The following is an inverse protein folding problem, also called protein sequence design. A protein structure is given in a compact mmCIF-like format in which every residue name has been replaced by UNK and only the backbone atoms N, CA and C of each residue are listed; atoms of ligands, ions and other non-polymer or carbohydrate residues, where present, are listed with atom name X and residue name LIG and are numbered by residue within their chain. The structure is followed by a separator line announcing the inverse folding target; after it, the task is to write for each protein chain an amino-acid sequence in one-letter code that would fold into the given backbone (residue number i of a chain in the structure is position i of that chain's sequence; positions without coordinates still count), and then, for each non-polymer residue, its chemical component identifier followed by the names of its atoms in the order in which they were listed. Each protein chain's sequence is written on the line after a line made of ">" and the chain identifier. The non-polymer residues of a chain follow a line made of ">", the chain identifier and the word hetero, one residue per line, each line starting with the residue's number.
data_IF_811652086884
#
_entry.id   IF_811652086884
#
_cell.length_a   1.000
_cell.length_b   1.000
_cell.length_c   1.000
_cell.angle_alpha   90.00
_cell.angle_beta   90.00
_cell.angle_gamma   90.00
#
_symmetry.space_group_name_H-M   'P 1'
#
loop_
_entity.id
_entity.type
_entity.pdbx_description
1 polymer ?
#
# COMPACT_ATOMS: atom_id res chain seq x y z
N UNK A 1 -14.60 -7.34 2.51
CA UNK A 1 -15.29 -7.11 0.77
C UNK A 1 -14.61 -8.72 0.19
N UNK A 2 -15.34 -8.88 -1.22
CA UNK A 2 -14.67 -9.46 -1.75
C UNK A 2 -13.50 -8.94 -2.69
N UNK A 3 -12.60 -10.30 -3.37
CA UNK A 3 -11.13 -9.66 -3.99
C UNK A 3 -11.17 -8.24 -4.73
N UNK A 4 -12.05 -8.55 -5.28
CA UNK A 4 -12.03 -7.38 -6.49
C UNK A 4 -12.60 -6.00 -5.78
N UNK A 5 -13.42 -6.03 -4.58
CA UNK A 5 -13.46 -4.95 -4.01
C UNK A 5 -12.42 -3.82 -3.02
N UNK A 6 -11.73 -5.46 -2.46
CA UNK A 6 -10.33 -5.58 -1.89
C UNK A 6 -9.34 -4.21 -3.14
N UNK A 7 -9.01 -5.31 -3.60
CA UNK A 7 -8.47 -4.55 -5.07
C UNK A 7 -8.16 -3.47 -5.75
N UNK A 8 -9.51 -3.31 -5.39
CA UNK A 8 -10.11 -1.58 -6.08
C UNK A 8 -9.64 -0.68 -4.70
N UNK A 9 -9.83 -1.40 -4.01
CA UNK A 9 -10.12 -0.51 -2.18
C UNK A 9 -8.80 0.06 -2.05
N UNK A 10 -7.28 -0.75 -2.37
CA UNK A 10 -6.46 -0.66 -1.83
C UNK A 10 -5.86 0.12 -2.95
N UNK A 11 -5.92 -0.29 -4.06
CA UNK A 11 -5.31 0.49 -5.49
C UNK A 11 -6.09 2.17 -5.09
N UNK A 12 -7.21 2.31 -5.09
CA UNK A 12 -7.48 3.61 -4.55
C UNK A 12 -6.69 4.15 -3.51
N UNK A 13 -6.25 3.88 -2.75
CA UNK A 13 -5.65 4.19 -1.52
C UNK A 13 -3.83 4.43 -1.98
N UNK A 14 -3.46 3.64 -2.69
CA UNK A 14 -1.92 3.73 -3.13
C UNK A 14 -2.22 5.07 -3.91
N UNK A 15 -3.15 4.73 -5.07
CA UNK A 15 -3.28 6.30 -6.12
C UNK A 15 -3.15 7.23 -4.78
N UNK A 16 -3.80 7.20 -3.90
CA UNK A 16 -3.73 9.38 -3.46
C UNK A 16 -2.61 8.73 -2.55
N UNK A 17 -1.74 8.26 -2.76
CA UNK A 17 -0.12 8.58 -1.63
C UNK A 17 0.54 8.78 -3.41
N UNK A 18 0.55 8.49 -4.36
CA UNK A 18 1.41 9.10 -5.30
C UNK A 18 0.90 10.06 -6.15
N UNK A 19 -0.35 11.03 -5.90
CA UNK A 19 -0.70 12.32 -5.98
C UNK A 19 -0.47 13.15 -4.52
N UNK A 20 -0.33 12.71 -3.40
CA UNK A 20 0.00 13.47 -2.61
C UNK A 20 1.53 14.21 -2.66
N UNK A 21 2.51 12.67 -3.01
CA UNK A 21 3.52 13.27 -3.06
C UNK A 21 4.40 13.15 -4.52
N UNK A 22 3.41 13.37 -5.46
CA UNK A 22 3.47 13.74 -6.90
C UNK A 22 4.60 12.90 -7.32
N UNK A 23 4.48 11.33 -7.29
CA UNK A 23 5.21 9.71 -6.98
C UNK A 23 4.70 8.95 -7.96
N UNK A 24 5.43 8.14 -8.64
CA UNK A 24 4.59 6.76 -9.05
C UNK A 24 5.75 5.84 -7.99
N UNK A 25 4.72 4.48 -7.66
CA UNK A 25 4.91 3.88 -7.18
C UNK A 25 5.04 2.37 -7.81
N UNK A 26 6.06 2.27 -8.39
CA UNK A 26 6.50 1.07 -9.88
C UNK A 26 6.00 -0.26 -9.73
N UNK A 27 5.80 -0.87 -8.16
CA UNK A 27 5.37 -1.97 -7.74
C UNK A 27 4.21 -1.86 -7.41
N UNK A 28 3.46 -0.72 -7.68
CA UNK A 28 2.21 -0.92 -7.39
C UNK A 28 1.18 -2.46 -7.00
N UNK A 29 0.68 -3.14 -7.94
CA UNK A 29 0.03 -4.09 -8.78
C UNK A 29 1.00 -5.16 -7.47
N UNK A 30 2.36 -5.62 -7.38
CA UNK A 30 2.65 -6.86 -6.18
C UNK A 30 2.06 -6.11 -4.57
N UNK A 31 2.31 -5.10 -4.42
CA UNK A 31 1.69 -4.35 -3.23
C UNK A 31 0.11 -4.84 -2.52
N UNK A 32 -0.39 -4.41 -3.95
CA UNK A 32 -2.12 -5.04 -4.28
C UNK A 32 -2.10 -6.02 -4.08
N UNK A 33 -2.01 -7.39 -4.17
CA UNK A 33 -1.61 -9.00 -4.54
C UNK A 33 -0.74 -9.00 -2.95
N UNK A 34 0.29 -8.65 -2.37
CA UNK A 34 0.57 -8.96 -1.29
C UNK A 34 -0.75 -8.75 -0.07
N UNK A 35 -1.28 -7.34 -0.20
CA UNK A 35 -1.98 -7.17 0.58
C UNK A 35 -3.64 -8.02 0.95
N UNK A 36 -4.05 -8.36 -0.29
CA UNK A 36 -5.11 -8.62 -0.84
C UNK A 36 -5.16 -10.23 -0.69
N UNK A 37 -4.42 -10.89 -0.64
CA UNK A 37 -3.64 -12.49 -0.02
C UNK A 37 -3.66 -12.36 1.12
N UNK A 38 -3.53 -11.41 1.84
CA UNK A 38 -3.70 -11.41 3.23
C UNK A 38 -4.93 -11.15 4.79
N UNK A 39 -5.14 -10.15 3.57
CA UNK A 39 -6.63 -9.72 4.19
C UNK A 39 -7.41 -8.74 2.95
N UNK A 40 -9.04 -9.13 3.27
CA UNK A 40 -10.21 -8.47 2.71
C UNK A 40 -10.86 -7.73 3.44
N UNK A 41 -10.08 -7.46 4.57
CA UNK A 41 -11.34 -6.60 5.92
C UNK A 41 -10.41 -4.77 5.51
N UNK A 42 -11.80 -4.38 5.20
CA UNK A 42 -11.31 -3.11 4.90
C UNK A 42 -10.49 -2.04 5.98
N UNK A 43 -10.74 -1.88 7.27
CA UNK A 43 -9.96 -1.70 7.84
C UNK A 43 -8.88 -2.13 8.40
N UNK A 44 -8.41 -3.08 8.18
CA UNK A 44 -6.87 -3.41 7.88
C UNK A 44 -6.21 -2.87 6.90
N UNK A 45 -6.52 -3.37 5.32
CA UNK A 45 -6.29 -2.30 3.91
C UNK A 45 -6.11 -1.13 4.52
N UNK A 46 -7.19 -0.49 4.75
CA UNK A 46 -6.83 1.28 5.48
C UNK A 46 -5.55 1.39 6.42
N UNK A 47 -5.55 0.48 7.29
CA UNK A 47 -4.35 0.68 8.56
C UNK A 47 -2.84 0.08 7.81
N UNK A 48 -3.08 -0.61 6.84
CA UNK A 48 -1.75 -0.86 6.11
C UNK A 48 -1.49 0.20 4.90
N UNK A 49 -2.47 0.81 4.70
CA UNK A 49 -1.97 1.96 3.27
C UNK A 49 -1.68 3.10 4.29
N UNK A 50 -2.12 3.48 5.33
CA UNK A 50 -1.42 4.07 6.31
C UNK A 50 -0.02 4.36 6.39
N UNK A 51 0.27 2.89 7.02
CA UNK A 51 1.56 2.76 7.13
C UNK A 51 2.76 2.21 5.88
N UNK A 52 2.25 2.50 4.59
CA UNK A 52 2.52 2.73 3.40
C UNK A 52 2.86 3.98 3.12
N UNK A 53 1.93 5.16 3.69
CA UNK A 53 1.83 6.38 3.21
C UNK A 53 2.97 6.90 4.34
N UNK A 54 2.97 6.19 5.18
CA UNK A 54 4.10 7.19 6.46
C UNK A 54 5.71 6.84 6.02
N UNK A 55 5.52 5.52 5.56
CA UNK A 55 6.74 5.06 4.66
C UNK A 55 7.26 6.10 4.01
N UNK A 56 6.45 6.42 3.02
CA UNK A 56 6.69 6.89 1.62
C UNK A 56 7.52 8.33 1.72
N UNK A 57 6.17 8.83 2.62
CA UNK A 57 6.80 10.24 3.29
C UNK A 57 8.24 10.45 3.76
N UNK A 58 8.18 9.43 4.70
CA UNK A 58 9.93 9.44 5.36
C UNK A 58 11.26 9.07 4.32
N UNK A 59 10.67 7.81 3.42
CA UNK A 59 11.60 7.86 2.41
C UNK A 59 11.79 7.72 0.71
N UNK A 60 10.93 8.50 0.31
CA UNK A 60 10.47 9.03 -0.78
C UNK A 60 10.86 10.64 -0.83
N UNK A 61 12.25 10.64 -1.99
CA UNK A 61 12.26 12.15 -2.42
C UNK A 61 11.23 12.39 -3.01
N UNK A 62 10.45 13.56 -2.94
CA UNK A 62 9.52 14.52 -3.76
C UNK A 62 9.88 14.78 -5.47
N UNK A 63 8.62 14.15 -6.33
CA UNK A 63 8.72 13.90 -7.56
C UNK A 63 9.77 13.09 -8.33
N UNK A 64 9.26 11.70 -8.32
CA UNK A 64 10.02 10.80 -9.32
C UNK A 64 9.14 9.58 -9.00
N UNK A 65 9.84 8.71 -9.06
CA UNK A 65 9.66 6.63 -9.14
C UNK A 65 9.91 6.33 -7.93
N UNK A 66 9.35 5.00 -7.30
CA UNK A 66 9.73 4.67 -5.47
C UNK A 66 9.33 3.26 -5.91
N UNK A 67 9.93 2.68 -5.92
CA UNK A 67 9.38 1.08 -5.07
C UNK A 67 10.02 0.82 -3.68
N UNK A 68 8.21 0.51 -3.11
CA UNK A 68 8.58 0.36 -1.82
C UNK A 68 8.94 -1.45 -1.82
N UNK A 69 10.06 -1.61 -0.87
CA UNK A 69 10.60 -2.85 -0.50
C UNK A 69 9.36 -3.85 0.01
N UNK A 70 9.42 -5.04 -0.87
CA UNK A 70 8.52 -5.96 -0.14
C UNK A 70 8.58 -6.52 1.30
N UNK A 71 10.02 -6.34 2.31
CA UNK A 71 10.08 -6.45 3.29
C UNK A 71 9.05 -5.50 4.36
N UNK A 72 9.13 -4.45 3.26
CA UNK A 72 8.13 -3.06 4.61
C UNK A 72 6.78 -3.20 4.33
N UNK A 73 6.01 -4.14 3.07
CA UNK A 73 4.80 -4.07 3.09
C UNK A 73 4.78 -5.44 3.72
N UNK A 74 5.18 -6.63 4.18
CA UNK A 74 5.46 -7.71 4.60
C UNK A 74 5.33 -7.53 5.93
N UNK A 75 6.02 -6.74 6.70
CA UNK A 75 6.20 -6.17 8.14
C UNK A 75 4.77 -5.04 8.38
N UNK A 76 4.45 -4.46 7.72
CA UNK A 76 3.05 -4.09 7.87
C UNK A 76 2.25 -5.44 8.11
N UNK A 77 1.50 -5.67 6.90
CA UNK A 77 0.69 -6.87 6.93
C UNK A 77 0.67 -7.22 7.96
N UNK A 78 2.29 -7.87 8.24
CA UNK A 78 2.44 -9.12 9.39
C UNK A 78 1.97 -8.57 11.00
N UNK A 79 1.94 -7.27 11.35
CA UNK A 79 1.58 -6.68 12.56
C UNK A 79 0.16 -6.11 12.56
N UNK A 80 -0.36 -5.99 11.47
CA UNK A 80 -1.92 -5.58 11.57
C UNK A 80 -3.18 -7.18 11.20
N UNK A 81 -2.45 -7.93 10.76
CA UNK A 81 -3.12 -9.00 10.77
C UNK A 81 -3.38 -9.87 11.16
N UNK A 82 -1.92 -9.91 12.06
CA UNK A 82 -1.78 -11.27 13.46
C UNK A 82 -1.34 -10.83 14.74
#
# INVERSE_FOLDING_TARGET
>A
MNLEQAKARTRALLNVIETVYELKITNLEKIIETITEQTLDENKILTICTGLNTWVALNAALGGVVEVPQEVVIGLVERIVF
#
